data_IF_612327561709
#
_entry.id   IF_612327561709
#
_cell.length_a   1.000
_cell.length_b   1.000
_cell.length_c   1.000
_cell.angle_alpha   90.00
_cell.angle_beta   90.00
_cell.angle_gamma   90.00
#
_symmetry.space_group_name_H-M   'P 1'
#
loop_
_entity.id
_entity.type
_entity.pdbx_description
1 polymer ?
#
# COMPACT_ATOMS: atom_id res chain seq x y z
N UNK A 1 13.32 7.79 -43.52
CA UNK A 1 12.07 7.98 -43.34
C UNK A 1 13.02 6.36 -42.68
N UNK A 2 13.03 6.60 -41.65
CA UNK A 2 13.55 5.37 -40.40
C UNK A 2 12.76 5.10 -39.63
N UNK A 3 11.91 4.02 -39.82
CA UNK A 3 10.75 3.37 -38.37
C UNK A 3 12.01 3.01 -37.42
N UNK A 4 11.95 3.79 -36.87
CA UNK A 4 12.44 3.55 -35.47
C UNK A 4 11.49 2.13 -35.26
N UNK A 5 12.53 1.34 -34.85
CA UNK A 5 11.42 -0.34 -34.29
C UNK A 5 11.85 0.21 -32.30
N UNK A 6 10.38 0.47 -32.16
CA UNK A 6 9.87 0.57 -30.88
C UNK A 6 10.46 -0.82 -29.88
N UNK A 7 12.00 -0.36 -29.47
CA UNK A 7 12.05 -1.55 -28.21
C UNK A 7 11.09 -1.66 -26.93
N UNK A 8 10.43 -3.17 -26.93
CA UNK A 8 9.22 -3.00 -26.11
C UNK A 8 9.40 -2.29 -24.44
N UNK A 9 8.80 -1.43 -24.11
CA UNK A 9 8.97 -0.85 -22.79
C UNK A 9 9.17 -1.86 -21.50
N UNK A 10 8.41 -2.85 -21.84
CA UNK A 10 8.28 -4.31 -21.25
C UNK A 10 9.47 -4.88 -20.63
N UNK A 11 10.68 -5.06 -21.59
CA UNK A 11 11.71 -5.19 -21.77
C UNK A 11 12.68 -5.33 -20.18
N UNK A 12 12.45 -3.94 -19.83
CA UNK A 12 13.26 -3.26 -18.25
C UNK A 12 13.28 -3.90 -17.43
N UNK A 13 14.63 -4.06 -16.94
CA UNK A 13 14.42 -5.74 -15.87
C UNK A 13 14.63 -5.11 -14.36
N UNK A 14 14.40 -4.12 -14.58
CA UNK A 14 13.74 -3.71 -13.20
C UNK A 14 12.57 -2.03 -13.12
N UNK A 15 11.78 -1.69 -12.26
CA UNK A 15 11.20 -0.39 -12.22
C UNK A 15 12.08 0.58 -12.19
N UNK A 16 13.75 0.87 -11.75
CA UNK A 16 14.02 1.88 -11.98
C UNK A 16 14.57 2.08 -13.27
N UNK A 17 14.94 0.80 -14.12
CA UNK A 17 15.54 1.04 -15.73
C UNK A 17 14.12 1.41 -17.01
N UNK A 18 12.71 0.95 -16.11
CA UNK A 18 11.72 1.63 -16.62
C UNK A 18 11.81 2.56 -16.62
N UNK A 19 11.66 3.28 -15.36
CA UNK A 19 11.13 4.77 -15.32
C UNK A 19 12.50 5.59 -15.68
N UNK A 20 13.49 5.44 -15.85
CA UNK A 20 14.35 6.36 -17.08
C UNK A 20 14.38 6.26 -18.43
N UNK A 21 14.36 4.91 -18.77
CA UNK A 21 13.55 4.89 -20.41
C UNK A 21 12.31 5.49 -20.31
N UNK A 22 11.35 5.79 -19.79
CA UNK A 22 9.90 5.99 -20.07
C UNK A 22 10.22 7.84 -19.89
N UNK A 23 11.39 8.22 -19.11
CA UNK A 23 11.76 9.91 -18.76
C UNK A 23 12.91 10.50 -20.22
N UNK A 24 13.29 9.26 -20.96
CA UNK A 24 13.92 9.80 -21.90
C UNK A 24 13.49 9.91 -22.91
N UNK A 25 12.04 8.98 -23.12
CA UNK A 25 10.84 9.13 -24.07
C UNK A 25 9.71 10.13 -23.73
N UNK A 26 10.54 10.87 -22.96
CA UNK A 26 8.90 12.00 -22.69
C UNK A 26 7.73 11.35 -22.37
N UNK A 27 7.00 9.35 -22.11
CA UNK A 27 6.43 9.00 -22.24
C UNK A 27 5.33 9.25 -20.82
N UNK A 28 3.89 9.54 -21.65
CA UNK A 28 2.85 9.63 -20.60
C UNK A 28 2.01 8.76 -20.65
N UNK A 29 2.16 7.96 -19.28
CA UNK A 29 1.50 6.61 -18.86
C UNK A 29 1.16 6.00 -17.36
N UNK A 30 0.78 4.99 -17.03
CA UNK A 30 0.89 4.22 -15.99
C UNK A 30 0.93 3.35 -15.96
N UNK A 31 2.47 3.14 -14.55
CA UNK A 31 3.01 1.85 -14.35
C UNK A 31 2.42 1.13 -13.33
N UNK A 32 1.93 -0.08 -13.81
CA UNK A 32 1.24 -1.12 -12.81
C UNK A 32 1.99 -2.09 -12.23
N UNK A 33 1.98 -1.84 -10.91
CA UNK A 33 3.29 -2.44 -10.27
C UNK A 33 2.78 -3.73 -9.29
N UNK A 34 2.93 -4.99 -9.60
CA UNK A 34 1.73 -6.25 -8.48
C UNK A 34 3.24 -6.99 -7.65
N UNK A 35 2.20 -6.63 -6.70
CA UNK A 35 3.21 -7.42 -5.09
C UNK A 35 2.19 -6.86 -4.06
N UNK A 36 3.37 -7.32 -3.24
CA UNK A 36 2.71 -7.08 -1.74
C UNK A 36 3.48 -6.04 -0.74
N UNK A 37 3.17 -4.79 -0.31
CA UNK A 37 1.95 -4.57 -1.32
C UNK A 37 2.68 -3.80 -2.91
N UNK A 38 1.53 -4.07 -4.12
CA UNK A 38 1.76 -3.59 -5.25
C UNK A 38 1.16 -2.15 -5.24
N UNK A 39 1.07 -1.41 -6.55
CA UNK A 39 0.64 -0.29 -6.45
C UNK A 39 0.62 0.41 -8.14
N UNK A 40 0.72 1.67 -8.06
CA UNK A 40 0.77 2.79 -9.44
C UNK A 40 1.06 3.84 -9.43
N UNK A 41 2.39 3.72 -10.50
CA UNK A 41 3.18 4.86 -11.01
C UNK A 41 2.61 5.77 -11.94
N UNK A 42 2.19 7.12 -11.89
CA UNK A 42 2.01 7.95 -12.69
C UNK A 42 2.64 8.87 -13.41
N UNK A 43 3.25 8.71 -14.52
CA UNK A 43 4.07 9.35 -14.89
C UNK A 43 3.64 10.49 -16.46
N UNK A 44 4.44 11.80 -16.62
CA UNK A 44 3.41 12.35 -17.58
C UNK A 44 5.01 13.22 -17.89
N UNK A 45 4.93 12.85 -19.28
CA UNK A 45 5.96 13.85 -19.99
C UNK A 45 6.85 12.76 -19.65
N UNK A 46 7.30 11.96 -18.96
CA UNK A 46 8.89 11.35 -18.89
C UNK A 46 8.91 11.89 -17.26
N UNK A 47 8.12 12.37 -16.11
CA UNK A 47 7.57 12.62 -15.25
C UNK A 47 7.17 11.96 -13.82
N UNK A 48 7.68 11.70 -13.06
CA UNK A 48 6.26 11.01 -11.85
C UNK A 48 5.80 12.12 -11.43
N UNK A 49 4.48 12.35 -11.32
CA UNK A 49 3.70 13.09 -10.98
C UNK A 49 2.83 12.50 -10.01
N UNK A 50 2.38 11.22 -9.54
CA UNK A 50 1.75 10.77 -8.34
C UNK A 50 2.38 9.18 -8.32
N UNK A 51 2.08 8.53 -7.18
CA UNK A 51 2.10 7.05 -7.00
C UNK A 51 1.22 6.88 -5.62
N UNK A 52 0.68 5.59 -6.03
CA UNK A 52 -0.54 4.99 -5.18
C UNK A 52 0.29 3.71 -4.88
N UNK A 53 -0.30 3.39 -3.40
CA UNK A 53 -0.15 2.33 -3.27
C UNK A 53 -0.76 1.66 -1.87
N UNK A 54 -1.38 0.63 -1.63
CA UNK A 54 -2.24 0.45 -0.53
C UNK A 54 -0.94 0.67 0.66
N UNK A 55 0.01 0.41 0.41
CA UNK A 55 1.41 0.33 1.60
C UNK A 55 1.35 1.83 2.49
N UNK A 56 0.94 2.70 1.65
CA UNK A 56 1.06 4.59 2.26
C UNK A 56 -0.26 4.90 2.02
N UNK A 57 -0.71 6.17 3.07
CA UNK A 57 -1.76 6.81 2.84
C UNK A 57 -1.96 7.84 1.10
N UNK A 58 -2.54 8.06 0.34
CA UNK A 58 -2.58 8.70 -0.84
C UNK A 58 -3.21 10.08 -0.64
N UNK A 59 -2.99 10.77 -1.32
CA UNK A 59 -3.73 12.31 -1.00
C UNK A 59 -5.03 12.66 -0.65
N UNK A 60 -5.91 11.91 -1.00
CA UNK A 60 -7.50 12.40 -0.61
C UNK A 60 -7.86 11.54 0.82
N UNK A 61 -6.68 10.18 1.16
CA UNK A 61 -6.61 10.03 2.68
C UNK A 61 -5.97 10.96 3.86
N UNK A 62 -5.02 11.95 3.53
CA UNK A 62 -4.13 12.29 3.88
C UNK A 62 -5.11 13.83 4.13
N UNK A 63 -5.71 14.33 2.91
CA UNK A 63 -6.98 15.12 3.37
C UNK A 63 -8.01 14.81 3.84
N UNK A 64 -8.41 14.01 3.77
CA UNK A 64 -9.70 13.69 4.67
C UNK A 64 -9.45 13.39 5.81
N UNK A 65 -8.46 12.65 6.25
CA UNK A 65 -7.84 12.33 8.02
C UNK A 65 -7.30 13.45 8.57
N UNK A 66 -7.10 14.53 7.82
CA UNK A 66 -6.00 15.53 8.73
C UNK A 66 -7.50 16.48 8.89
N UNK A 67 -8.68 16.13 8.27
CA UNK A 67 -9.26 17.23 8.71
C UNK A 67 -9.52 18.60 7.69
N UNK A 68 -8.37 18.60 6.56
CA UNK A 68 -8.75 19.46 5.84
C UNK A 68 -9.79 20.05 4.77
N UNK A 69 -10.47 18.57 4.81
CA UNK A 69 -11.73 18.57 3.64
C UNK A 69 -12.75 17.86 4.50
N UNK A 70 -13.95 18.32 4.56
CA UNK A 70 -14.81 16.71 4.78
C UNK A 70 -14.96 15.94 3.67
N UNK A 71 -15.84 14.92 4.27
CA UNK A 71 -16.10 13.62 2.88
C UNK A 71 -17.00 14.10 2.47
N UNK A 72 -18.41 14.97 2.81
CA UNK A 72 -19.40 15.78 1.67
C UNK A 72 -18.41 16.74 0.88
N UNK A 73 -17.52 17.66 1.11
CA UNK A 73 -17.42 18.24 0.43
C UNK A 73 -16.53 17.64 -0.70
N UNK A 74 -15.73 16.72 -0.75
CA UNK A 74 -15.06 15.73 -1.19
C UNK A 74 -15.52 15.20 -2.42
N UNK A 75 -16.96 14.14 -2.03
CA UNK A 75 -17.79 13.62 -2.69
C UNK A 75 -18.50 14.85 -3.64
N UNK A 76 -18.27 16.34 -3.01
CA UNK A 76 -19.35 16.46 -4.21
C UNK A 76 -18.20 17.48 -5.46
N UNK A 77 -16.89 17.17 -5.09
CA UNK A 77 -16.08 18.03 -6.17
C UNK A 77 -15.39 16.69 -7.19
N UNK A 78 -15.65 15.58 -6.32
CA UNK A 78 -15.73 14.34 -6.90
C UNK A 78 -16.13 14.49 -8.35
N UNK A 79 -17.53 14.51 -7.79
CA UNK A 79 -19.30 14.43 -8.38
C UNK A 79 -19.29 15.49 -9.63
N UNK A 80 -18.67 16.42 -9.15
CA UNK A 80 -18.73 17.82 -10.48
C UNK A 80 -17.38 17.50 -11.57
N UNK A 81 -16.34 16.40 -11.75
CA UNK A 81 -15.44 15.97 -12.60
C UNK A 81 -15.45 14.92 -12.62
N UNK A 82 -16.22 14.50 -13.62
CA UNK A 82 -16.81 13.23 -14.21
C UNK A 82 -15.26 12.61 -14.91
N UNK A 83 -14.41 13.54 -15.19
CA UNK A 83 -12.74 12.65 -16.11
C UNK A 83 -11.71 12.78 -14.62
N UNK A 84 -12.35 12.96 -13.50
CA UNK A 84 -11.11 13.33 -12.51
C UNK A 84 -9.75 14.20 -12.80
N UNK A 85 -9.71 14.38 -14.37
CA UNK A 85 -8.39 15.36 -13.99
C UNK A 85 -8.30 16.72 -13.90
N UNK A 86 -9.32 16.78 -13.18
CA UNK A 86 -9.24 18.43 -13.42
C UNK A 86 -9.94 18.62 -11.09
N UNK A 87 -9.40 17.45 -10.94
CA UNK A 87 -10.19 17.67 -9.56
C UNK A 87 -9.04 18.23 -8.58
N UNK A 88 -7.53 18.34 -9.15
CA UNK A 88 -6.96 19.31 -8.28
C UNK A 88 -7.14 20.77 -8.98
N UNK A 89 -7.69 21.17 -9.86
CA UNK A 89 -8.12 22.46 -9.73
C UNK A 89 -8.97 22.89 -9.01
N UNK A 90 -10.54 22.17 -8.69
CA UNK A 90 -11.72 22.22 -8.54
C UNK A 90 -11.04 22.33 -7.11
N UNK A 91 -10.50 21.39 -6.34
CA UNK A 91 -10.35 21.47 -4.98
C UNK A 91 -9.41 22.95 -4.33
N UNK A 92 -8.83 23.74 -5.81
CA UNK A 92 -8.50 24.73 -5.42
C UNK A 92 -9.22 26.01 -5.45
N UNK A 93 -9.83 25.80 -6.76
CA UNK A 93 -10.79 26.52 -7.23
C UNK A 93 -11.81 26.92 -6.26
N UNK A 94 -12.60 25.60 -5.19
CA UNK A 94 -13.61 26.23 -4.61
C UNK A 94 -12.81 26.46 -3.18
N UNK A 95 -11.61 26.42 -3.21
CA UNK A 95 -10.66 27.01 -1.87
C UNK A 95 -10.67 26.06 -0.35
N UNK A 96 -11.27 24.89 -0.91
CA UNK A 96 -11.29 23.82 -0.07
C UNK A 96 -9.57 23.40 0.36
N UNK A 97 -8.59 23.31 -0.21
CA UNK A 97 -7.38 23.27 -0.32
C UNK A 97 -6.04 24.41 -0.80
N UNK A 98 -5.12 24.90 -0.17
CA UNK A 98 -4.89 26.14 -0.94
C UNK A 98 -3.88 25.49 -1.86
N UNK A 99 -3.52 25.77 -3.11
CA UNK A 99 -2.50 25.85 -4.09
C UNK A 99 -1.06 24.85 -4.01
N UNK A 100 -0.62 25.64 -2.77
CA UNK A 100 0.72 25.40 -2.47
C UNK A 100 1.06 24.19 -1.43
N UNK A 101 0.01 24.09 -0.59
CA UNK A 101 -0.66 23.07 0.36
C UNK A 101 -0.92 21.59 -0.70
N UNK A 102 -1.93 21.75 -1.04
CA UNK A 102 -1.81 21.00 -2.09
C UNK A 102 -0.69 19.78 -2.61
N UNK A 103 0.58 20.91 -3.55
CA UNK A 103 1.59 20.75 -3.88
C UNK A 103 2.31 19.72 -2.80
N UNK A 104 2.44 20.36 -1.82
CA UNK A 104 3.42 19.58 -0.47
C UNK A 104 2.54 18.81 -0.31
N UNK A 105 1.14 18.31 -0.39
CA UNK A 105 0.62 17.00 0.11
C UNK A 105 1.05 15.91 -1.09
N UNK A 106 0.83 16.79 -2.07
CA UNK A 106 1.13 15.57 -3.48
C UNK A 106 2.42 14.93 -3.30
N UNK A 107 3.64 15.97 -3.30
CA UNK A 107 4.78 15.03 -3.17
C UNK A 107 5.07 13.81 -2.06
N UNK A 108 4.54 14.73 -1.07
CA UNK A 108 4.71 13.74 0.52
C UNK A 108 3.49 12.85 0.05
N UNK A 109 2.77 12.65 -0.20
CA UNK A 109 2.37 11.10 -0.90
C UNK A 109 3.22 10.50 -1.82
N UNK A 110 3.65 10.88 -2.84
CA UNK A 110 4.09 10.56 -4.07
C UNK A 110 5.92 9.82 -3.39
N UNK A 111 6.08 10.92 -2.44
CA UNK A 111 7.66 9.81 -1.57
C UNK A 111 7.10 9.19 -0.84
N UNK A 112 6.07 8.93 -0.12
CA UNK A 112 5.66 7.78 0.88
C UNK A 112 5.20 6.39 0.04
N UNK A 113 4.39 6.93 -1.37
CA UNK A 113 4.00 5.61 -2.27
C UNK A 113 5.44 5.11 -2.46
N UNK A 114 6.39 5.99 -2.99
CA UNK A 114 7.76 5.05 -3.57
C UNK A 114 8.27 4.63 -2.77
N UNK A 115 8.67 4.81 -1.40
CA UNK A 115 9.19 4.50 -0.08
C UNK A 115 8.45 3.51 0.64
N UNK A 116 7.08 3.56 0.15
CA UNK A 116 6.59 1.84 0.36
C UNK A 116 6.48 0.90 -0.26
N UNK A 117 6.32 0.89 -1.71
CA UNK A 117 7.04 0.26 -2.89
C UNK A 117 8.48 -0.60 -2.63
N UNK A 118 9.82 -0.15 -2.50
CA UNK A 118 10.86 0.30 -2.69
C UNK A 118 11.01 -1.05 -1.11
N UNK A 119 10.03 -1.09 0.29
CA UNK A 119 10.14 -2.07 1.00
C UNK A 119 9.93 -3.75 0.80
N UNK A 120 9.37 -3.47 -0.45
CA UNK A 120 9.06 -5.03 -0.83
C UNK A 120 9.96 -5.13 -2.68
N UNK A 121 9.68 -6.60 -3.25
CA UNK A 121 10.22 -6.79 -4.38
C UNK A 121 8.85 -7.00 -5.06
N UNK A 122 8.57 -6.07 -6.32
CA UNK A 122 7.66 -6.05 -7.16
C UNK A 122 7.84 -7.93 -7.85
N UNK A 123 6.28 -8.27 -7.89
CA UNK A 123 6.24 -9.81 -8.61
C UNK A 123 6.36 -9.23 -10.17
N UNK A 124 6.08 -8.16 -10.53
CA UNK A 124 5.87 -7.83 -12.19
C UNK A 124 5.53 -6.32 -12.39
N UNK A 125 5.53 -5.74 -13.48
CA UNK A 125 5.08 -4.47 -13.99
C UNK A 125 4.78 -4.48 -15.47
N UNK A 126 3.31 -4.04 -15.40
CA UNK A 126 2.73 -3.49 -17.11
C UNK A 126 2.97 -2.16 -16.82
N UNK A 127 2.81 -1.40 -18.09
CA UNK A 127 2.77 -0.55 -18.59
C UNK A 127 1.37 -0.33 -19.45
N UNK A 128 0.29 0.86 -19.12
CA UNK A 128 -0.62 0.80 -19.25
C UNK A 128 -0.78 2.57 -20.10
N UNK A 129 -2.19 2.65 -20.76
CA UNK A 129 -2.15 4.36 -20.62
C UNK A 129 -2.84 5.08 -19.68
N UNK A 130 -2.30 6.65 -19.62
CA UNK A 130 -2.16 7.56 -18.74
C UNK A 130 -4.04 7.30 -18.02
N UNK A 131 -3.79 7.24 -16.74
CA UNK A 131 -5.68 7.47 -16.12
C UNK A 131 -5.80 8.87 -15.40
N UNK A 132 -6.31 9.06 -15.85
CA UNK A 132 -6.88 10.29 -14.77
C UNK A 132 -6.41 9.80 -13.29
N UNK A 133 -5.18 10.98 -12.34
CA UNK A 133 -4.88 10.76 -10.97
C UNK A 133 -4.77 12.09 -10.47
N UNK A 134 -5.10 12.51 -9.45
CA UNK A 134 -4.96 13.66 -8.31
C UNK A 134 -3.10 13.70 -8.13
N UNK A 135 -3.01 14.72 -8.76
CA UNK A 135 -1.89 15.71 -8.25
C UNK A 135 -1.69 17.05 -8.25
N UNK A 136 -0.60 18.17 -8.11
CA UNK A 136 -0.33 19.55 -8.32
C UNK A 136 0.93 19.73 -7.91
N UNK A 137 1.99 18.46 -8.09
CA UNK A 137 3.71 18.76 -8.14
C UNK A 137 4.11 18.99 -9.64
N UNK A 138 4.79 19.81 -9.52
CA UNK A 138 5.87 19.91 -11.13
C UNK A 138 6.27 18.59 -11.68
N UNK A 139 6.17 17.34 -11.23
CA UNK A 139 6.75 15.90 -11.36
C UNK A 139 8.12 15.43 -10.70
N UNK A 140 8.49 14.39 -10.43
CA UNK A 140 9.67 13.95 -10.18
C UNK A 140 10.72 13.34 -10.85
N UNK A 141 11.71 13.50 -11.68
CA UNK A 141 12.63 12.94 -12.03
C UNK A 141 12.66 11.18 -11.67
N UNK A 142 13.17 10.39 -11.99
CA UNK A 142 13.69 9.19 -11.79
C UNK A 142 14.79 9.08 -10.64
N UNK A 143 15.73 9.51 -10.86
CA UNK A 143 16.76 9.84 -10.34
C UNK A 143 16.84 10.82 -9.10
N UNK A 144 15.56 11.94 -9.21
CA UNK A 144 15.17 12.68 -7.37
C UNK A 144 14.76 11.30 -6.96
N UNK A 145 13.81 10.45 -7.57
CA UNK A 145 12.86 9.49 -6.82
C UNK A 145 13.53 8.74 -5.94
N UNK A 146 14.93 8.35 -7.09
CA UNK A 146 15.36 7.54 -6.26
C UNK A 146 16.18 7.87 -5.00
N UNK A 147 16.63 8.87 -5.44
CA UNK A 147 17.40 9.71 -4.66
C UNK A 147 16.57 9.92 -3.04
N UNK A 148 15.89 10.09 -2.95
CA UNK A 148 15.21 10.91 -1.68
C UNK A 148 14.70 9.19 -1.42
N UNK A 149 14.40 8.01 -2.04
CA UNK A 149 13.59 6.62 -1.49
C UNK A 149 15.13 6.03 -0.63
N UNK A 150 16.26 6.43 -1.42
CA UNK A 150 17.36 5.60 -0.56
C UNK A 150 17.86 6.34 0.60
N UNK A 151 18.12 8.00 0.34
CA UNK A 151 18.17 8.99 1.72
C UNK A 151 17.22 8.51 2.77
N UNK A 152 16.01 8.20 2.65
CA UNK A 152 14.51 7.44 3.83
C UNK A 152 15.08 6.19 4.07
N UNK A 153 15.57 5.13 3.38
CA UNK A 153 15.90 4.08 4.01
C UNK A 153 17.09 4.18 4.86
N UNK A 154 18.21 5.34 4.66
CA UNK A 154 19.40 5.32 5.37
C UNK A 154 19.10 6.18 6.85
N UNK A 155 18.23 7.18 6.78
CA UNK A 155 17.91 8.09 7.51
C UNK A 155 16.80 6.74 8.81
N UNK A 156 16.61 5.70 8.50
CA UNK A 156 15.64 4.38 9.01
C UNK A 156 16.28 3.31 9.39
N UNK A 157 17.61 3.35 8.93
CA UNK A 157 18.70 2.32 9.04
C UNK A 157 19.19 1.82 10.07
N UNK A 158 18.74 1.05 10.73
CA UNK A 158 19.98 0.41 11.50
C UNK A 158 21.06 -0.77 10.94
N UNK A 159 20.48 -2.23 11.76
CA UNK A 159 21.05 -2.91 10.90
C UNK A 159 20.47 -3.17 9.14
N UNK A 160 20.99 -4.26 8.40
CA UNK A 160 20.28 -4.54 6.84
C UNK A 160 18.89 -4.87 7.34
N UNK A 161 18.43 -4.58 6.29
CA UNK A 161 16.79 -5.20 6.45
C UNK A 161 15.99 -4.83 7.50
N UNK A 162 16.07 -4.16 8.89
CA UNK A 162 15.64 -3.32 9.65
C UNK A 162 14.41 -2.62 9.42
N UNK A 163 14.46 -1.96 8.32
CA UNK A 163 13.52 -1.01 7.49
C UNK A 163 12.29 -1.55 7.07
N UNK A 164 12.23 -2.57 6.21
CA UNK A 164 11.13 -3.27 5.93
C UNK A 164 10.75 -4.42 6.93
N UNK A 165 11.86 -5.10 7.49
CA UNK A 165 11.36 -5.54 9.23
C UNK A 165 9.82 -4.33 9.53
N UNK A 166 10.51 -2.97 10.12
CA UNK A 166 9.98 -2.16 10.87
C UNK A 166 8.61 -1.96 10.35
N UNK A 167 8.45 -1.83 9.03
CA UNK A 167 7.05 -1.28 8.55
C UNK A 167 6.51 -2.64 8.43
N UNK A 168 6.77 -3.48 9.03
CA UNK A 168 5.51 -4.54 8.62
C UNK A 168 5.23 -5.13 10.45
N UNK A 169 5.97 -4.81 11.37
CA UNK A 169 6.02 -5.04 12.66
C UNK A 169 5.01 -4.13 13.59
N UNK A 170 4.31 -4.99 14.28
CA UNK A 170 3.07 -4.13 15.06
C UNK A 170 3.98 -3.94 15.91
N UNK A 171 3.33 -2.75 16.37
CA UNK A 171 4.46 -1.57 17.34
C UNK A 171 2.96 -1.64 18.63
N UNK A 172 3.20 -1.90 19.99
CA UNK A 172 3.05 -1.62 20.92
C UNK A 172 3.15 -0.55 22.34
N UNK A 173 2.30 0.07 22.89
CA UNK A 173 2.72 0.84 24.10
C UNK A 173 3.75 0.20 24.79
N UNK A 174 4.73 0.80 25.06
CA UNK A 174 5.00 0.04 26.84
C UNK A 174 4.68 0.57 27.87
N UNK A 175 4.35 -0.39 29.04
CA UNK A 175 3.89 0.22 30.28
C UNK A 175 4.54 1.28 30.65
N UNK A 176 4.17 2.76 30.81
CA UNK A 176 4.53 4.24 31.53
C UNK A 176 4.67 3.98 32.62
N UNK A 177 3.98 3.07 33.55
CA UNK A 177 3.91 3.19 34.94
C UNK A 177 5.20 3.36 35.62
N UNK A 178 6.68 3.39 35.12
CA UNK A 178 7.53 3.75 35.62
C UNK A 178 8.34 4.90 34.86
N UNK A 179 7.48 5.56 34.36
CA UNK A 179 7.90 7.06 32.83
C UNK A 179 7.64 7.59 32.66
N UNK A 180 6.92 8.53 33.88
CA UNK A 180 6.00 9.42 33.48
C UNK A 180 6.86 10.67 33.12
N UNK A 181 7.99 11.01 33.23
CA UNK A 181 8.84 12.03 32.95
C UNK A 181 9.27 11.83 31.69
N UNK A 182 9.41 10.78 30.88
CA UNK A 182 9.55 10.15 29.85
C UNK A 182 8.35 10.85 28.36
N UNK A 183 7.43 10.79 28.86
CA UNK A 183 6.23 10.86 28.08
C UNK A 183 5.36 12.66 28.66
N UNK A 184 5.60 13.20 29.36
CA UNK A 184 4.94 14.39 29.60
C UNK A 184 5.85 15.60 28.62
N UNK A 185 7.45 15.69 28.11
CA UNK A 185 8.10 16.59 26.89
C UNK A 185 7.75 15.89 25.53
N UNK A 186 6.35 15.03 25.37
CA UNK A 186 6.87 14.51 24.17
C UNK A 186 5.74 15.72 23.14
N UNK A 187 6.60 15.98 22.16
CA UNK A 187 5.94 16.73 21.37
C UNK A 187 4.60 15.81 20.34
N UNK A 188 3.63 17.02 20.10
CA UNK A 188 1.85 16.37 20.22
C UNK A 188 2.49 15.31 18.75
N UNK A 189 3.00 15.31 17.80
CA UNK A 189 2.98 14.31 16.63
C UNK A 189 3.53 12.81 17.65
N UNK A 190 4.41 12.98 18.46
CA UNK A 190 4.79 11.50 19.00
C UNK A 190 3.85 11.19 20.00
N UNK A 191 3.46 11.53 20.52
CA UNK A 191 2.41 11.39 21.45
C UNK A 191 1.00 10.43 21.05
N UNK A 192 0.50 11.20 19.95
CA UNK A 192 0.02 10.15 19.11
C UNK A 192 0.03 9.10 18.25
N UNK A 193 1.40 9.34 17.69
CA UNK A 193 2.02 7.91 17.35
C UNK A 193 2.02 6.70 19.02
N UNK A 194 2.57 7.54 19.60
CA UNK A 194 2.19 6.50 21.09
C UNK A 194 1.21 6.06 21.15
N UNK A 195 0.12 7.13 21.17
CA UNK A 195 -1.85 6.65 21.98
C UNK A 195 -1.91 5.64 20.28
N UNK A 196 -1.58 5.96 18.95
CA UNK A 196 -2.06 5.07 18.22
C UNK A 196 -1.36 3.39 18.51
N UNK A 197 -0.34 2.99 19.09
CA UNK A 197 0.60 1.73 19.09
C UNK A 197 -0.43 0.55 20.06
N UNK A 198 -1.40 0.17 19.50
CA UNK A 198 -2.49 -0.63 20.33
C UNK A 198 -2.04 -2.02 20.20
N UNK A 199 -0.41 -2.84 19.86
CA UNK A 199 0.19 -4.26 19.27
C UNK A 199 -0.81 -4.71 18.33
N UNK A 200 -2.14 -4.03 17.65
CA UNK A 200 -2.66 -4.64 16.45
C UNK A 200 -1.95 -3.71 15.44
N UNK A 201 -1.75 -2.41 15.52
CA UNK A 201 -1.47 -1.93 14.00
C UNK A 201 0.09 -1.59 13.71
N UNK A 202 0.15 -1.76 12.69
CA UNK A 202 1.84 -1.62 12.09
C UNK A 202 1.86 -0.12 11.57
N UNK A 203 2.66 0.37 11.16
CA UNK A 203 3.52 1.73 10.89
C UNK A 203 2.22 2.19 9.39
N UNK A 204 1.99 1.67 8.46
CA UNK A 204 1.29 1.68 7.96
C UNK A 204 -0.43 2.07 8.61
N UNK A 205 -0.77 1.17 9.28
CA UNK A 205 -1.85 1.52 9.88
C UNK A 205 -2.32 2.21 10.58
N UNK A 206 -1.26 2.66 11.45
CA UNK A 206 -0.46 4.36 12.21
C UNK A 206 -0.25 5.46 11.14
N UNK A 207 -0.13 4.93 10.13
CA UNK A 207 -0.40 6.01 9.31
C UNK A 207 -1.72 6.84 8.36
N UNK A 208 -2.05 5.78 8.03
CA UNK A 208 -3.50 5.82 7.49
C UNK A 208 -4.70 6.67 9.10
N UNK A 209 -4.10 6.15 10.15
CA UNK A 209 -5.44 6.43 11.27
C UNK A 209 -4.94 8.00 11.77
N UNK A 210 -3.66 8.63 11.70
CA UNK A 210 -3.02 9.92 12.10
C UNK A 210 -3.26 10.56 10.51
N UNK A 211 -3.72 9.99 9.28
CA UNK A 211 -3.36 10.91 7.97
C UNK A 211 -2.42 11.16 8.06
N UNK A 212 -1.26 10.83 8.13
CA UNK A 212 0.15 11.03 8.12
C UNK A 212 1.13 10.31 7.25
N UNK A 213 1.95 10.92 6.43
CA UNK A 213 2.99 9.61 5.78
C UNK A 213 3.85 9.18 6.39
N UNK A 214 3.90 7.75 5.75
CA UNK A 214 4.26 6.51 5.91
C UNK A 214 5.79 6.52 6.79
N UNK A 215 6.36 7.70 5.66
CA UNK A 215 8.03 7.87 6.28
C UNK A 215 7.88 8.48 7.50
N UNK A 216 7.50 9.82 7.41
CA UNK A 216 7.27 10.09 8.67
C UNK A 216 6.72 10.19 10.48
N UNK A 217 5.36 8.65 10.31
CA UNK A 217 5.24 8.09 11.10
C UNK A 217 6.49 6.94 11.50
N UNK A 218 7.36 6.16 10.88
CA UNK A 218 8.85 5.41 11.21
C UNK A 218 9.29 6.08 11.46
N UNK A 219 9.68 6.85 11.11
CA UNK A 219 10.59 7.97 12.12
C UNK A 219 10.68 8.67 13.74
N UNK A 220 9.14 8.75 13.77
CA UNK A 220 8.89 9.10 14.95
C UNK A 220 8.78 7.55 15.86
N UNK A 221 8.20 6.16 15.09
CA UNK A 221 8.17 4.78 15.83
C UNK A 221 9.61 5.05 16.01
N UNK A 222 10.56 5.05 15.36
CA UNK A 222 12.05 4.64 15.34
C UNK A 222 12.58 5.65 16.64
N UNK A 223 12.36 6.99 16.92
CA UNK A 223 12.84 7.64 17.97
C UNK A 223 11.95 7.29 19.07
N UNK A 224 10.64 6.70 19.35
CA UNK A 224 9.84 6.00 20.52
C UNK A 224 10.92 4.90 20.99
N UNK A 225 10.95 4.04 19.52
CA UNK A 225 11.80 3.09 20.01
C UNK A 225 12.61 2.89 20.43
N UNK A 226 14.03 4.14 20.35
CA UNK A 226 14.86 4.47 20.79
C UNK A 226 14.79 4.94 22.61
N UNK A 227 13.73 5.24 22.77
CA UNK A 227 13.58 6.00 24.25
C UNK A 227 12.29 4.28 25.12
N UNK A 228 12.63 3.03 24.43
CA UNK A 228 11.81 2.34 25.24
C UNK A 228 10.14 2.22 25.36
N UNK A 229 9.36 3.72 24.13
CA UNK A 229 8.22 3.91 24.66
C UNK A 229 7.08 3.31 24.21
N UNK A 230 7.53 2.68 22.90
CA UNK A 230 6.91 1.39 22.04
C UNK A 230 7.81 0.22 22.12
N UNK A 231 7.57 -1.09 21.76
CA UNK A 231 8.09 -2.17 21.86
C UNK A 231 7.24 -2.73 20.50
N UNK A 232 8.43 -3.72 19.57
CA UNK A 232 7.99 -4.44 18.47
C UNK A 232 6.81 -5.49 19.73
N UNK A 233 5.82 -5.94 18.68
CA UNK A 233 4.75 -6.89 19.11
C UNK A 233 4.87 -8.44 18.27
N UNK A 234 5.36 -9.25 18.25
CA UNK A 234 5.19 -10.21 17.78
C UNK A 234 3.63 -11.27 18.85
N UNK A 235 2.82 -10.94 17.96
CA UNK A 235 1.22 -11.71 18.69
C UNK A 235 1.94 -13.55 19.36
N UNK A 236 1.82 -13.49 20.94
CA UNK A 236 1.97 -15.11 20.95
C UNK A 236 1.03 -16.19 20.35
N UNK A 237 1.57 -17.45 19.80
CA UNK A 237 0.98 -18.17 19.25
C UNK A 237 0.15 -19.53 20.00
N UNK A 238 0.34 -18.99 21.51
CA UNK A 238 0.34 -19.73 22.49
C UNK A 238 -1.71 -19.02 22.75
N UNK A 239 -2.05 -17.73 22.46
CA UNK A 239 -3.65 -17.72 22.94
C UNK A 239 -4.28 -17.94 21.57
N UNK A 240 -4.63 -18.97 20.98
CA UNK A 240 -5.99 -19.50 20.05
C UNK A 240 -6.57 -20.04 21.44
N UNK A 241 -8.20 -19.58 21.48
CA UNK A 241 -8.73 -20.01 22.25
C UNK A 241 -9.14 -21.81 21.15
N UNK A 242 -8.77 -22.91 21.53
CA UNK A 242 -9.25 -23.93 21.04
C UNK A 242 -10.65 -23.52 21.13
N UNK A 243 -11.35 -23.14 19.65
CA UNK A 243 -12.62 -23.21 19.61
C UNK A 243 -12.79 -25.04 18.68
N UNK A 244 -12.54 -25.66 19.58
CA UNK A 244 -13.17 -26.90 19.45
C UNK A 244 -12.81 -28.12 20.34
N UNK A 245 -13.63 -28.76 21.08
CA UNK A 245 -13.90 -30.07 22.23
C UNK A 245 -13.69 -31.38 20.99
N UNK A 246 -12.17 -31.35 21.26
CA UNK A 246 -11.81 -33.17 20.46
C UNK A 246 -12.04 -33.86 21.39
N UNK A 247 -13.94 -34.43 20.56
CA UNK A 247 -14.55 -35.27 21.46
C UNK A 247 -13.41 -36.62 20.84
N UNK A 248 -12.73 -37.14 21.68
CA UNK A 248 -12.06 -38.50 21.24
C UNK A 248 -12.98 -39.71 21.36
N UNK A 249 -13.37 -40.62 20.15
CA UNK A 249 -14.21 -41.84 20.63
C UNK A 249 -12.93 -42.77 21.55
N UNK A 250 -13.27 -42.97 22.45
CA UNK A 250 -12.43 -44.27 23.33
C UNK A 250 -12.60 -45.33 22.44
N UNK A 251 -11.18 -45.92 22.15
CA UNK A 251 -11.04 -47.25 21.35
C UNK A 251 -11.66 -48.53 22.05
N UNK A 252 -13.06 -49.21 21.25
CA UNK A 252 -12.95 -50.24 22.26
C UNK A 252 -12.16 -51.23 20.93
N UNK A 253 -11.14 -52.18 21.63
CA UNK A 253 -10.04 -52.87 21.17
C UNK A 253 -11.31 -54.16 20.10
N UNK A 254 -11.18 -55.36 19.98
CA UNK A 254 -11.46 -56.00 18.41
C UNK A 254 -12.55 -56.75 19.21
N UNK A 255 -13.53 -57.57 18.23
CA UNK A 255 -13.65 -59.12 17.63
C UNK A 255 -14.09 -58.99 16.76
N UNK A 256 -13.65 -60.45 16.34
CA UNK A 256 -13.10 -60.87 14.43
C UNK A 256 -14.86 -61.17 13.97
N UNK A 257 -14.94 -61.47 12.80
CA UNK A 257 -15.93 -61.70 11.95
C UNK A 257 -17.09 -61.22 11.31
N UNK A 258 -16.42 -60.79 10.53
CA UNK A 258 -17.22 -61.49 8.71
C UNK A 258 -17.22 -60.34 7.64
N UNK A 259 -16.73 -60.55 6.73
CA UNK A 259 -17.08 -60.05 5.68
C UNK A 259 -18.53 -60.49 4.68
N UNK A 260 -19.01 -59.42 4.08
CA UNK A 260 -19.30 -59.98 2.83
C UNK A 260 -19.47 -58.06 1.90
N UNK A 261 -18.70 -58.30 0.45
CA UNK A 261 -19.16 -57.90 -0.63
C UNK A 261 -18.84 -56.39 -0.77
N UNK A 262 -18.03 -55.65 -1.41
CA UNK A 262 -17.97 -54.10 -1.83
C UNK A 262 -19.19 -53.85 -3.08
N UNK A 263 -19.87 -52.49 -3.12
CA UNK A 263 -19.68 -51.85 -4.33
C UNK A 263 -19.11 -50.59 -4.65
N UNK A 264 -18.24 -50.22 -5.41
CA UNK A 264 -17.96 -48.79 -6.26
C UNK A 264 -17.67 -47.41 -5.76
N UNK A 265 -16.57 -47.39 -5.61
CA UNK A 265 -16.30 -45.82 -5.22
C UNK A 265 -16.75 -44.79 -6.31
N UNK A 266 -17.84 -44.24 -5.81
CA UNK A 266 -18.24 -42.79 -5.74
C UNK A 266 -17.19 -41.83 -5.92
N UNK A 267 -16.58 -41.08 -7.47
CA UNK A 267 -15.60 -40.16 -7.04
C UNK A 267 -16.64 -38.85 -6.95
N UNK A 268 -15.53 -37.99 -6.15
CA UNK A 268 -16.38 -36.69 -6.09
C UNK A 268 -16.00 -35.44 -7.23
N UNK A 269 -16.99 -34.80 -7.21
CA UNK A 269 -17.18 -34.46 -8.94
C UNK A 269 -16.21 -33.24 -8.54
N UNK A 270 -15.68 -32.88 -10.04
CA UNK A 270 -14.54 -31.50 -10.25
C UNK A 270 -15.88 -30.88 -10.92
N UNK A 271 -15.30 -29.28 -10.21
CA UNK A 271 -15.82 -28.36 -11.18
C UNK A 271 -15.18 -28.12 -12.17
N UNK A 272 -15.87 -27.77 -13.02
CA UNK A 272 -15.52 -27.56 -14.42
C UNK A 272 -15.16 -26.18 -14.57
N UNK A 273 -14.55 -24.93 -14.53
CA UNK A 273 -14.12 -23.86 -15.37
C UNK A 273 -14.97 -23.28 -16.17
N UNK A 274 -16.20 -22.77 -16.57
CA UNK A 274 -16.96 -22.16 -17.64
C UNK A 274 -16.28 -21.17 -18.06
N UNK A 275 -15.92 -21.53 -19.96
CA UNK A 275 -16.04 -20.83 -20.95
C UNK A 275 -17.08 -19.85 -21.26
N UNK A 276 -17.53 -19.30 -21.18
CA UNK A 276 -18.66 -18.14 -21.85
C UNK A 276 -18.04 -18.03 -23.24
N UNK A 277 -18.61 -18.80 -24.72
CA UNK A 277 -19.04 -18.57 -25.82
C UNK A 277 -19.84 -17.42 -25.92
N UNK A 278 -19.87 -16.55 -27.04
CA UNK A 278 -20.51 -15.27 -27.57
C UNK A 278 -21.80 -15.89 -28.19
N UNK A 279 -23.08 -15.15 -28.39
CA UNK A 279 -23.99 -15.91 -29.11
C UNK A 279 -23.88 -15.22 -30.71
N UNK A 280 -24.03 -16.52 -31.52
CA UNK A 280 -24.54 -16.03 -32.82
C UNK A 280 -25.70 -15.38 -33.52
N UNK A 281 -25.63 -14.68 -33.96
CA UNK A 281 -27.23 -14.39 -34.74
C UNK A 281 -27.79 -15.22 -35.73
N UNK A 282 -29.51 -15.30 -35.52
CA UNK A 282 -29.89 -16.25 -36.62
C UNK A 282 -29.35 -14.72 -37.62
N UNK A 283 -29.27 -15.37 -39.09
CA UNK A 283 -30.31 -14.26 -39.96
C UNK A 283 -31.55 -14.62 -40.22
N UNK A 284 -32.33 -13.04 -41.13
CA UNK A 284 -33.73 -13.31 -41.09
C UNK A 284 -33.99 -12.74 -42.89
N UNK A 285 -34.80 -13.08 -43.27
CA UNK A 285 -34.91 -12.72 -44.78
C UNK A 285 -35.55 -11.01 -44.86
#
# INVERSE_FOLDING_TARGET
>A
MTEGTEEPLADSRNVPALLAALRARQRSCTVVVTGSPGGSIHVRDGLVVAMETPGAPGIEGLLLRSGRIGEQEWSAVRASDTTHEHLAAELVAQGLVGAGELEVISLGALFDAAFALSLAVPDSWEVSDPVPTLYRNAGVTPERLLGEVSRRIDLLAGEPGSVAALARTRIQSASTAHLPESVDGLPARHRAVLAAADGRRTARDIAFALGRGLFAVMLDLRHLLDRGLVLPHTPSANGRPSTAPRVTPSAVTPSTVAQPSAPDSASLPRRLSGRNSAPTRRPHD
#
